data_IF_659079126306
#
_entry.id   IF_659079126306
#
_cell.length_a   1.000
_cell.length_b   1.000
_cell.length_c   1.000
_cell.angle_alpha   90.00
_cell.angle_beta   90.00
_cell.angle_gamma   90.00
#
_symmetry.space_group_name_H-M   'P 1'
#
loop_
_entity.id
_entity.type
_entity.pdbx_description
1 polymer ?
#
# COMPACT_ATOMS: atom_id res chain seq x y z
N UNK A 1 -42.40 48.56 64.11
CA UNK A 1 -41.11 48.40 64.78
C UNK A 1 -39.69 48.11 63.59
N UNK A 2 -38.75 49.01 63.94
CA UNK A 2 -37.81 48.57 62.91
C UNK A 2 -36.75 47.33 63.43
N UNK A 3 -36.12 46.73 62.55
CA UNK A 3 -34.81 46.20 62.25
C UNK A 3 -33.89 46.00 61.13
N UNK A 4 -32.52 46.85 60.70
CA UNK A 4 -31.98 46.01 60.00
C UNK A 4 -30.80 45.27 60.11
N UNK A 5 -30.01 44.83 59.17
CA UNK A 5 -28.86 44.32 59.46
C UNK A 5 -28.37 43.63 59.03
N UNK A 6 -27.76 43.08 57.27
CA UNK A 6 -26.36 43.61 56.71
C UNK A 6 -25.24 41.86 57.32
N UNK A 7 -24.67 41.36 55.92
CA UNK A 7 -23.63 40.92 55.60
C UNK A 7 -23.34 39.37 56.00
N UNK A 8 -23.19 38.41 55.21
CA UNK A 8 -21.61 37.93 54.80
C UNK A 8 -22.06 36.87 54.00
N UNK A 9 -20.69 36.50 53.31
CA UNK A 9 -20.53 36.70 52.02
C UNK A 9 -19.42 34.80 52.57
N UNK A 10 -20.21 33.94 51.70
CA UNK A 10 -18.90 32.76 51.29
C UNK A 10 -19.60 32.36 50.05
N UNK A 11 -18.30 33.23 49.25
CA UNK A 11 -17.35 32.54 48.31
C UNK A 11 -17.33 31.45 48.27
N UNK A 12 -18.19 30.05 47.49
CA UNK A 12 -17.23 28.71 47.34
C UNK A 12 -16.74 28.80 45.84
N UNK A 13 -16.02 28.76 45.33
CA UNK A 13 -16.07 28.66 43.92
C UNK A 13 -15.03 27.07 43.97
N UNK A 14 -16.25 26.25 43.66
CA UNK A 14 -16.04 24.77 42.60
C UNK A 14 -15.91 24.72 41.85
N UNK A 15 -14.91 24.98 41.07
CA UNK A 15 -14.49 25.15 39.63
C UNK A 15 -14.58 23.38 39.24
N UNK A 16 -15.45 22.87 39.06
CA UNK A 16 -15.57 21.78 38.42
C UNK A 16 -15.42 22.18 36.63
N UNK A 17 -14.14 22.08 36.38
CA UNK A 17 -14.16 22.18 34.84
C UNK A 17 -14.59 20.50 35.00
N UNK A 18 -15.76 20.20 33.83
CA UNK A 18 -15.78 19.30 33.10
C UNK A 18 -14.92 19.94 32.18
N UNK A 19 -13.83 19.87 32.07
CA UNK A 19 -12.80 19.38 31.01
C UNK A 19 -13.59 18.91 29.78
N UNK A 20 -14.64 18.78 29.20
CA UNK A 20 -15.15 18.39 27.96
C UNK A 20 -13.95 17.41 27.57
N UNK A 21 -13.95 16.23 27.86
CA UNK A 21 -13.20 14.86 27.51
C UNK A 21 -14.04 14.73 26.05
N UNK A 22 -13.37 15.64 24.91
CA UNK A 22 -13.68 15.49 23.49
C UNK A 22 -13.22 14.20 23.50
N UNK A 23 -14.18 12.74 23.15
CA UNK A 23 -13.66 12.04 22.94
C UNK A 23 -13.40 11.64 21.49
N UNK A 24 -11.77 11.77 21.18
CA UNK A 24 -11.26 12.30 19.99
C UNK A 24 -11.56 10.50 19.04
N UNK A 25 -12.32 11.05 18.34
CA UNK A 25 -12.80 9.40 17.41
C UNK A 25 -11.95 9.26 16.24
N UNK A 26 -11.39 7.76 16.28
CA UNK A 26 -9.68 8.32 15.67
C UNK A 26 -10.33 8.29 13.98
N UNK A 27 -9.62 9.34 13.30
CA UNK A 27 -10.69 10.17 12.12
C UNK A 27 -9.26 10.90 11.48
N UNK A 28 -9.89 10.85 9.68
CA UNK A 28 -9.42 11.43 8.89
C UNK A 28 -9.10 13.00 8.95
N UNK A 29 -8.05 13.74 9.33
CA UNK A 29 -8.31 15.08 9.15
C UNK A 29 -7.08 15.54 7.88
N UNK A 30 -7.76 16.96 7.18
CA UNK A 30 -6.70 17.07 6.24
C UNK A 30 -6.27 18.31 6.71
N UNK A 31 -4.88 18.77 6.46
CA UNK A 31 -4.08 20.01 6.98
C UNK A 31 -3.30 20.26 5.49
N UNK A 32 -3.59 21.84 4.89
CA UNK A 32 -2.53 22.43 3.79
C UNK A 32 -2.72 21.25 2.38
N UNK A 33 -3.94 20.27 2.03
CA UNK A 33 -3.30 19.74 1.14
C UNK A 33 -3.40 17.86 1.25
N UNK A 34 -2.65 17.88 2.67
CA UNK A 34 -2.39 16.17 3.23
C UNK A 34 -2.83 15.90 4.44
N UNK A 35 -3.36 14.70 4.22
CA UNK A 35 -4.10 13.79 4.48
C UNK A 35 -3.19 13.01 5.81
N UNK A 36 -4.08 13.47 7.13
CA UNK A 36 -2.98 12.44 8.15
C UNK A 36 -4.52 11.77 8.86
N UNK A 37 -4.40 10.56 10.09
CA UNK A 37 -5.06 9.92 10.71
C UNK A 37 -4.90 10.10 12.11
N UNK A 38 -5.83 10.77 12.45
CA UNK A 38 -5.65 10.60 14.00
C UNK A 38 -6.08 9.45 14.97
N UNK A 39 -5.22 9.38 15.97
CA UNK A 39 -5.68 8.27 16.92
C UNK A 39 -7.03 8.76 18.11
N UNK A 40 -7.87 7.77 18.29
CA UNK A 40 -8.39 8.46 19.73
C UNK A 40 -8.11 8.99 21.13
N UNK A 41 -6.36 9.14 20.84
CA UNK A 41 -5.94 9.80 22.03
C UNK A 41 -5.31 10.91 21.29
N UNK A 42 -5.67 11.22 19.85
CA UNK A 42 -5.29 12.76 19.55
C UNK A 42 -4.29 12.82 18.80
N UNK A 43 -3.67 11.56 18.83
CA UNK A 43 -2.10 11.71 18.55
C UNK A 43 -2.34 11.40 16.97
N UNK A 44 -0.93 11.66 16.33
CA UNK A 44 -1.21 11.05 14.73
C UNK A 44 -0.52 9.75 14.62
N UNK A 45 -0.93 9.08 13.47
CA UNK A 45 -0.94 7.59 13.33
C UNK A 45 0.33 7.72 11.93
N UNK A 46 1.36 6.90 12.21
CA UNK A 46 2.37 6.75 11.68
C UNK A 46 3.09 5.49 11.55
N UNK A 47 3.59 5.31 10.08
CA UNK A 47 4.39 4.05 9.94
C UNK A 47 3.52 3.08 9.99
N UNK A 48 2.36 2.83 9.36
CA UNK A 48 1.59 1.90 9.72
C UNK A 48 -0.11 2.16 9.08
N UNK A 49 -0.42 0.71 8.21
CA UNK A 49 -2.17 0.83 8.02
C UNK A 49 -3.07 1.18 8.17
N UNK A 50 -4.01 2.20 7.72
CA UNK A 50 -5.36 2.81 8.61
C UNK A 50 -6.50 1.74 7.80
N UNK A 51 -7.16 0.61 8.37
CA UNK A 51 -8.07 0.31 7.55
C UNK A 51 -9.30 1.26 7.61
N UNK A 52 -9.78 1.57 7.07
CA UNK A 52 -11.53 2.31 6.85
C UNK A 52 -12.15 1.48 5.78
N UNK A 53 -13.65 2.19 5.61
CA UNK A 53 -14.52 2.45 4.50
C UNK A 53 -13.93 2.21 3.42
N UNK A 54 -12.92 3.06 2.58
CA UNK A 54 -12.24 3.49 1.65
C UNK A 54 -11.32 2.65 1.26
N UNK A 55 -10.40 2.19 2.20
CA UNK A 55 -9.26 0.99 2.16
C UNK A 55 -8.13 0.97 2.99
N UNK A 56 -7.54 0.09 2.89
CA UNK A 56 -5.76 0.62 3.54
C UNK A 56 -5.69 1.37 2.98
N UNK A 57 -4.89 2.43 3.78
CA UNK A 57 -4.11 3.45 3.76
C UNK A 57 -3.04 3.46 4.50
N UNK A 58 -1.55 3.87 4.01
CA UNK A 58 -0.32 3.74 4.76
C UNK A 58 -0.27 5.02 4.59
N UNK A 59 -0.05 5.13 6.11
CA UNK A 59 0.75 6.93 6.58
C UNK A 59 2.51 6.72 7.15
N UNK A 60 2.71 7.85 6.76
CA UNK A 60 4.22 7.43 6.80
C UNK A 60 4.75 8.07 8.09
N UNK A 61 6.20 8.09 7.67
CA UNK A 61 6.60 8.63 9.34
C UNK A 61 6.29 10.05 9.68
N UNK A 62 6.10 10.55 8.93
CA UNK A 62 5.85 12.05 9.11
C UNK A 62 4.39 12.37 9.60
N UNK A 63 3.58 10.92 9.07
CA UNK A 63 2.51 11.22 9.67
C UNK A 63 1.23 11.17 8.53
N UNK A 64 1.91 11.76 7.41
CA UNK A 64 1.21 11.97 6.12
C UNK A 64 0.52 10.72 5.29
N UNK A 65 -0.90 10.59 4.72
CA UNK A 65 -1.07 9.35 3.98
C UNK A 65 -0.22 9.73 2.06
N UNK A 66 0.22 7.90 2.39
CA UNK A 66 1.09 7.85 1.10
C UNK A 66 -0.11 7.96 0.14
N UNK A 67 0.23 8.48 -0.96
CA UNK A 67 -0.41 8.47 -2.38
C UNK A 67 0.97 8.35 -3.67
N UNK A 68 0.31 7.22 -4.64
CA UNK A 68 1.20 7.23 -5.79
C UNK A 68 2.44 6.88 -5.67
N UNK A 69 2.78 6.16 -4.70
CA UNK A 69 4.02 5.53 -4.34
C UNK A 69 4.32 4.41 -3.74
N UNK A 70 5.27 3.38 -4.04
CA UNK A 70 6.00 2.04 -3.19
C UNK A 70 6.00 2.74 -1.38
N UNK A 71 5.27 1.38 -0.87
CA UNK A 71 5.19 1.28 0.70
C UNK A 71 6.30 0.05 0.76
N UNK A 72 6.87 0.54 1.81
CA UNK A 72 7.75 -0.71 2.46
C UNK A 72 7.22 -1.27 3.69
N UNK A 73 7.04 -2.53 4.03
CA UNK A 73 5.74 -2.36 5.44
C UNK A 73 6.78 -4.28 5.68
N UNK A 74 8.01 -3.87 6.76
CA UNK A 74 8.75 -5.02 7.15
C UNK A 74 9.25 -6.26 5.81
N UNK A 75 9.77 -5.22 5.21
CA UNK A 75 10.28 -6.24 4.21
C UNK A 75 9.46 -6.10 3.07
N UNK A 76 7.90 -6.03 2.93
CA UNK A 76 6.82 -6.26 1.77
C UNK A 76 6.58 -5.07 1.34
N UNK A 77 6.69 -5.15 0.29
CA UNK A 77 6.68 -3.96 -1.03
C UNK A 77 5.08 -3.95 -1.20
N UNK A 78 4.33 -2.87 -1.14
CA UNK A 78 3.35 -2.44 -1.56
C UNK A 78 2.67 -1.26 -2.48
N UNK A 79 1.83 -0.94 -3.62
CA UNK A 79 1.67 0.63 -4.06
C UNK A 79 0.48 0.80 -3.79
N UNK A 80 0.44 1.80 -3.30
CA UNK A 80 -0.76 3.11 -2.94
C UNK A 80 -0.83 3.96 -4.06
N UNK A 81 -2.17 4.13 -4.57
CA UNK A 81 -3.06 4.72 -6.35
C UNK A 81 -2.99 6.32 -5.63
N UNK A 82 -3.30 6.79 -6.63
CA UNK A 82 -3.37 8.31 -6.47
C UNK A 82 -4.26 9.35 -5.25
N UNK A 83 -5.52 8.24 -4.94
CA UNK A 83 -6.07 8.35 -3.54
C UNK A 83 -5.76 7.97 -2.56
N UNK A 84 -4.57 7.41 -2.79
CA UNK A 84 -3.90 6.45 -1.14
C UNK A 84 -4.63 5.15 -1.21
N UNK A 85 -4.87 4.53 -1.91
CA UNK A 85 -5.88 3.06 -1.83
C UNK A 85 -4.43 1.92 -1.83
N UNK A 86 -4.79 1.19 -1.41
CA UNK A 86 -3.38 -0.17 -1.61
C UNK A 86 -3.72 -0.51 -2.83
N UNK A 87 -3.16 -1.03 -4.01
CA UNK A 87 -3.49 -2.09 -5.03
C UNK A 87 -3.43 -3.22 -5.02
N UNK A 88 -3.89 -4.31 -5.35
CA UNK A 88 -4.24 -5.58 -5.06
C UNK A 88 -4.74 -5.97 -6.51
N UNK A 89 -4.16 -7.46 -6.38
CA UNK A 89 -4.87 -8.52 -7.81
C UNK A 89 -4.86 -7.69 -8.85
N UNK A 90 -3.49 -7.08 -9.13
CA UNK A 90 -3.07 -6.16 -11.01
C UNK A 90 -2.15 -6.10 -10.86
N UNK A 91 -1.71 -5.86 -12.45
CA UNK A 91 -0.20 -5.55 -12.80
C UNK A 91 -0.45 -3.72 -12.41
N UNK A 92 1.07 -3.32 -12.43
CA UNK A 92 1.11 -2.12 -12.21
C UNK A 92 2.16 -1.54 -13.45
N UNK A 93 2.03 -0.79 -14.46
CA UNK A 93 3.14 -0.13 -14.94
C UNK A 93 3.64 1.15 -14.33
N UNK A 94 4.77 1.08 -14.50
CA UNK A 94 6.00 2.47 -13.97
C UNK A 94 6.61 2.96 -14.77
N UNK A 95 6.75 3.81 -15.85
CA UNK A 95 8.28 4.00 -16.64
C UNK A 95 8.36 2.84 -17.61
N UNK A 96 7.20 2.11 -17.74
CA UNK A 96 7.84 0.96 -18.71
C UNK A 96 7.94 -0.23 -18.14
N UNK A 97 8.37 -0.26 -16.85
CA UNK A 97 8.72 -1.21 -15.54
C UNK A 97 7.38 -1.94 -15.52
N UNK A 98 7.19 -3.57 -15.19
CA UNK A 98 5.44 -3.98 -14.52
C UNK A 98 6.11 -4.86 -13.60
N UNK A 99 5.25 -4.48 -13.08
CA UNK A 99 4.96 -5.00 -11.32
C UNK A 99 3.71 -5.69 -11.64
N UNK A 100 3.24 -6.71 -10.11
CA UNK A 100 2.46 -7.55 -10.06
C UNK A 100 2.07 -7.15 -8.24
N UNK A 101 0.93 -7.09 -7.97
CA UNK A 101 0.24 -6.92 -6.75
C UNK A 101 -0.28 -7.98 -6.79
N UNK A 102 -0.42 -9.02 -5.66
CA UNK A 102 -0.99 -10.10 -5.26
C UNK A 102 -2.78 -9.57 -4.69
N UNK A 103 -3.52 -10.50 -4.45
CA UNK A 103 -4.55 -10.08 -3.82
C UNK A 103 -4.41 -9.70 -2.38
N UNK A 104 -2.97 -9.63 -1.73
CA UNK A 104 -3.07 -9.06 -0.43
C UNK A 104 -2.35 -7.25 -0.55
N UNK A 105 -1.76 -7.12 -2.11
CA UNK A 105 -1.14 -6.22 -2.34
C UNK A 105 0.08 -6.43 -2.20
N UNK A 106 0.63 -7.45 -2.03
CA UNK A 106 2.16 -7.64 -1.93
C UNK A 106 2.55 -7.53 -3.74
N UNK A 107 3.95 -6.71 -3.91
CA UNK A 107 4.55 -7.03 -4.75
C UNK A 107 5.14 -8.57 -5.04
N UNK A 108 4.95 -9.01 -6.35
CA UNK A 108 5.87 -10.41 -6.93
C UNK A 108 7.41 -10.01 -6.41
N UNK A 109 8.39 -10.64 -6.43
CA UNK A 109 9.63 -10.71 -6.68
C UNK A 109 10.07 -12.22 -6.26
N UNK A 110 10.89 -12.64 -7.46
CA UNK A 110 11.54 -13.75 -7.47
C UNK A 110 10.55 -15.27 -7.68
N UNK A 111 9.60 -15.02 -8.10
CA UNK A 111 8.27 -15.52 -7.99
C UNK A 111 7.72 -15.83 -9.89
N UNK A 112 7.02 -16.76 -10.25
CA UNK A 112 6.14 -17.18 -10.90
C UNK A 112 4.82 -16.76 -10.60
N UNK A 113 4.50 -16.14 -11.39
CA UNK A 113 2.87 -15.69 -11.55
C UNK A 113 1.91 -16.23 -12.81
N UNK A 114 1.01 -16.59 -12.30
CA UNK A 114 -0.36 -17.01 -13.72
C UNK A 114 -1.56 -15.95 -13.78
N UNK A 115 -1.60 -15.02 -14.59
CA UNK A 115 -2.63 -13.99 -14.61
C UNK A 115 -3.29 -14.73 -15.52
N UNK A 116 -4.63 -14.69 -15.58
CA UNK A 116 -5.44 -15.44 -17.11
C UNK A 116 -4.57 -16.59 -17.99
N UNK A 117 -4.39 -17.12 -17.18
CA UNK A 117 -3.92 -18.48 -17.76
C UNK A 117 -2.48 -18.44 -18.55
N UNK A 118 -1.90 -17.01 -18.69
CA UNK A 118 -0.01 -16.60 -18.87
C UNK A 118 0.75 -16.61 -17.84
N UNK A 119 1.68 -16.98 -17.62
CA UNK A 119 3.13 -17.06 -16.73
C UNK A 119 3.63 -15.74 -17.46
N UNK A 120 4.15 -15.34 -16.00
CA UNK A 120 4.85 -14.23 -15.60
C UNK A 120 6.34 -14.66 -15.09
N UNK A 121 7.31 -14.05 -14.87
CA UNK A 121 8.12 -14.08 -14.01
C UNK A 121 9.01 -12.83 -13.12
N UNK A 122 9.10 -12.54 -12.11
CA UNK A 122 9.23 -11.57 -11.29
C UNK A 122 10.65 -11.35 -10.98
N UNK A 123 11.60 -10.88 -11.37
CA UNK A 123 12.67 -10.42 -10.43
C UNK A 123 13.00 -10.08 -8.99
N UNK A 124 14.06 -10.07 -8.80
CA UNK A 124 13.97 -9.72 -6.70
C UNK A 124 13.38 -8.07 -6.67
N UNK A 125 13.81 -7.64 -7.58
CA UNK A 125 13.28 -5.88 -7.68
C UNK A 125 11.93 -5.74 -8.27
N UNK A 126 11.15 -6.84 -8.22
CA UNK A 126 9.85 -7.05 -8.04
C UNK A 126 9.82 -6.41 -10.16
N UNK A 127 10.42 -6.59 -10.87
CA UNK A 127 10.47 -6.14 -12.57
C UNK A 127 10.22 -7.40 -12.97
N UNK A 128 9.11 -7.08 -13.71
CA UNK A 128 8.64 -8.47 -14.84
C UNK A 128 9.90 -8.62 -16.52
N UNK A 129 9.92 -9.88 -16.38
CA UNK A 129 11.41 -10.25 -17.46
C UNK A 129 10.36 -9.60 -18.82
N UNK A 130 11.00 -9.02 -19.59
CA UNK A 130 10.49 -8.49 -20.45
C UNK A 130 11.29 -8.82 -21.61
N UNK A 131 10.98 -9.37 -23.07
CA UNK A 131 11.55 -9.57 -24.55
C UNK A 131 13.26 -9.72 -24.13
N UNK A 132 13.10 -10.75 -23.15
CA UNK A 132 14.37 -11.42 -23.07
C UNK A 132 14.12 -13.17 -22.56
N UNK A 133 15.28 -13.89 -23.14
CA UNK A 133 15.74 -15.16 -22.34
C UNK A 133 15.74 -14.77 -21.04
N UNK A 134 15.68 -16.05 -20.11
CA UNK A 134 16.35 -16.03 -18.64
C UNK A 134 16.30 -17.18 -18.21
N UNK A 135 17.31 -17.63 -17.56
CA UNK A 135 17.50 -18.61 -17.12
C UNK A 135 16.56 -18.48 -15.47
N UNK A 136 15.67 -20.13 -15.41
CA UNK A 136 14.92 -19.88 -14.17
C UNK A 136 15.24 -21.63 -13.68
N UNK A 137 15.39 -21.70 -12.38
CA UNK A 137 16.26 -23.26 -11.89
C UNK A 137 17.35 -23.16 -13.24
N UNK A 138 17.06 -25.01 -13.92
CA UNK A 138 18.00 -25.30 -15.13
C UNK A 138 17.57 -24.76 -15.95
N UNK A 139 16.25 -24.07 -16.54
CA UNK A 139 15.94 -24.19 -17.52
C UNK A 139 15.32 -22.73 -18.14
N UNK A 140 15.58 -22.77 -19.58
CA UNK A 140 15.77 -21.29 -20.29
C UNK A 140 14.42 -20.75 -20.45
N UNK A 141 13.61 -19.73 -20.13
CA UNK A 141 12.22 -19.07 -20.72
C UNK A 141 12.53 -18.05 -21.56
N UNK A 142 11.88 -17.72 -22.52
CA UNK A 142 11.56 -16.48 -23.25
C UNK A 142 10.46 -15.52 -22.74
N UNK A 143 10.33 -14.60 -22.90
CA UNK A 143 9.70 -13.25 -21.88
C UNK A 143 9.46 -12.71 -23.76
N UNK A 144 8.25 -12.70 -23.71
CA UNK A 144 7.89 -11.82 -24.66
C UNK A 144 7.38 -10.43 -24.38
N UNK A 145 6.87 -9.63 -25.28
CA UNK A 145 7.03 -8.00 -25.11
C UNK A 145 6.02 -7.38 -23.64
N UNK A 146 4.73 -8.45 -23.85
CA UNK A 146 3.88 -8.26 -22.62
C UNK A 146 4.91 -8.72 -21.94
N UNK A 147 5.54 -9.29 -21.32
CA UNK A 147 6.15 -9.80 -19.98
C UNK A 147 5.55 -11.26 -19.62
N UNK A 148 4.51 -12.12 -20.87
CA UNK A 148 3.94 -13.33 -21.10
C UNK A 148 5.45 -14.21 -21.44
N UNK A 149 5.51 -15.24 -20.17
CA UNK A 149 5.95 -16.18 -20.92
C UNK A 149 5.85 -16.80 -22.30
N UNK A 150 6.45 -16.98 -23.30
CA UNK A 150 6.28 -17.92 -24.56
C UNK A 150 6.10 -19.47 -24.13
N UNK A 151 5.25 -19.86 -25.43
CA UNK A 151 4.82 -21.12 -25.04
C UNK A 151 4.74 -22.45 -27.07
N UNK A 152 5.49 -23.38 -26.80
CA UNK A 152 5.13 -23.56 -28.30
C UNK A 152 4.84 -22.80 -29.61
N UNK A 153 6.27 -22.29 -29.55
CA UNK A 153 6.70 -21.08 -30.17
C UNK A 153 8.39 -20.80 -30.50
N UNK A 154 8.80 -20.23 -31.97
CA UNK A 154 9.96 -19.85 -32.19
C UNK A 154 10.49 -18.86 -31.73
N UNK A 155 11.58 -18.84 -30.53
CA UNK A 155 12.21 -17.60 -29.81
C UNK A 155 13.11 -16.65 -30.61
N UNK A 156 13.68 -15.77 -30.22
CA UNK A 156 14.69 -15.34 -30.61
C UNK A 156 15.84 -16.08 -30.30
N UNK A 157 17.01 -15.94 -31.57
CA UNK A 157 17.83 -16.85 -31.74
C UNK A 157 17.84 -17.96 -32.33
N UNK A 158 16.80 -18.66 -33.10
CA UNK A 158 16.02 -19.55 -33.68
C UNK A 158 15.77 -20.83 -32.77
N UNK A 159 15.73 -20.56 -31.49
CA UNK A 159 15.51 -21.91 -30.45
C UNK A 159 13.95 -21.82 -30.65
N UNK A 160 13.80 -23.13 -29.86
CA UNK A 160 11.84 -23.57 -29.73
C UNK A 160 11.80 -23.49 -28.04
N UNK A 161 10.30 -23.13 -27.80
CA UNK A 161 9.95 -23.07 -26.43
C UNK A 161 8.77 -24.15 -26.47
N UNK A 162 8.70 -25.08 -25.75
CA UNK A 162 7.84 -26.29 -25.82
C UNK A 162 6.20 -25.97 -25.18
N UNK A 163 5.23 -26.36 -24.57
CA UNK A 163 4.23 -26.32 -24.17
C UNK A 163 4.45 -25.79 -22.58
N UNK A 164 5.41 -25.94 -21.81
CA UNK A 164 5.66 -25.33 -20.60
C UNK A 164 6.78 -24.24 -20.54
N UNK A 165 7.07 -23.44 -21.86
CA UNK A 165 7.58 -22.47 -21.92
C UNK A 165 9.18 -22.60 -22.15
N UNK A 166 9.41 -23.87 -21.43
CA UNK A 166 10.95 -24.37 -21.36
C UNK A 166 11.57 -24.27 -23.11
N UNK A 167 12.76 -23.79 -23.18
CA UNK A 167 13.74 -24.23 -24.37
C UNK A 167 13.67 -25.50 -24.54
N UNK A 168 13.46 -26.05 -26.14
CA UNK A 168 13.90 -27.05 -26.36
C UNK A 168 15.25 -26.78 -27.84
N UNK A 169 16.44 -27.56 -27.55
CA UNK A 169 17.12 -27.70 -28.45
C UNK A 169 16.59 -28.08 -29.83
#
# INVERSE_FOLDING_TARGET
MRRKYLTQMMLVLALSALSSMAVYAAEWGKVTNKWYYYLDDGSVAKNQWIYTEGGPYWVNDDGTMAVSQWVNDSGLWYYVDPDGRRLTSQFLTLNKALYWLDESGIMASEEWVQVEGKWYYFEENGLAVKRNWKLIGEDYYYFLPSGAMATDALAPGGYRVGSDGRRID
#
